data_IF_807243990920
#
_entry.id   IF_807243990920
#
_cell.length_a   1.000
_cell.length_b   1.000
_cell.length_c   1.000
_cell.angle_alpha   90.00
_cell.angle_beta   90.00
_cell.angle_gamma   90.00
#
_symmetry.space_group_name_H-M   'P 1'
#
loop_
_entity.id
_entity.type
_entity.pdbx_description
1 polymer ?
#
# COMPACT_ATOMS: atom_id res chain seq x y z
N UNK A 1 -3.37 27.19 12.04
CA UNK A 1 -3.94 25.95 11.82
C UNK A 1 -4.02 24.95 13.13
N UNK A 2 -4.81 24.45 13.65
CA UNK A 2 -5.28 23.23 14.32
C UNK A 2 -4.78 22.26 13.69
N UNK A 3 -3.54 21.30 14.41
CA UNK A 3 -3.41 20.21 14.02
C UNK A 3 -4.46 19.25 13.49
N UNK A 4 -4.80 18.38 12.55
CA UNK A 4 -5.61 17.51 12.87
C UNK A 4 -5.04 16.11 13.04
N UNK A 5 -6.26 15.03 13.32
CA UNK A 5 -5.80 13.99 13.82
C UNK A 5 -5.45 13.21 12.81
N UNK A 6 -4.67 12.16 12.99
CA UNK A 6 -3.74 11.34 12.18
C UNK A 6 -4.78 9.84 12.34
N UNK A 7 -5.06 9.95 11.47
CA UNK A 7 -5.79 8.73 11.05
C UNK A 7 -5.40 7.10 10.87
N UNK A 8 -5.74 6.17 11.67
CA UNK A 8 -5.13 4.94 11.62
C UNK A 8 -6.02 4.36 10.77
N UNK A 9 -5.20 3.62 9.52
CA UNK A 9 -6.37 3.06 8.36
C UNK A 9 -4.89 2.25 7.67
N UNK A 10 -6.12 1.08 7.04
CA UNK A 10 -5.32 -0.32 6.62
C UNK A 10 -4.66 0.56 5.41
N UNK A 11 -3.40 -0.44 5.26
CA UNK A 11 -3.28 0.25 3.75
C UNK A 11 -3.92 -0.46 2.43
N UNK A 12 -4.41 -1.67 2.79
CA UNK A 12 -6.03 -1.83 1.59
C UNK A 12 -6.73 -1.08 1.78
N UNK A 13 -7.69 -0.10 2.94
CA UNK A 13 -8.39 0.55 2.53
C UNK A 13 -7.91 2.25 2.24
N UNK A 14 -6.63 2.68 2.48
CA UNK A 14 -6.23 3.56 1.83
C UNK A 14 -5.78 4.02 0.32
N UNK A 15 -5.72 2.42 -0.09
CA UNK A 15 -4.79 2.89 -1.51
C UNK A 15 -6.27 2.42 -2.46
N UNK A 16 -7.78 1.79 -1.78
CA UNK A 16 -8.89 1.87 -2.75
C UNK A 16 -9.66 3.38 -2.58
N UNK A 17 -9.03 4.00 -1.87
CA UNK A 17 -9.39 5.70 -1.88
C UNK A 17 -9.43 6.05 -3.72
N UNK A 18 -10.64 6.49 -4.03
CA UNK A 18 -10.49 7.15 -5.57
C UNK A 18 -11.27 8.27 -5.57
N UNK A 19 -11.65 9.05 -4.10
CA UNK A 19 -12.23 10.15 -3.50
C UNK A 19 -11.51 11.07 -2.92
N UNK A 20 -10.82 12.68 -3.95
CA UNK A 20 -9.87 13.53 -3.53
C UNK A 20 -10.66 15.13 -3.10
N UNK A 21 -10.54 15.49 -1.61
CA UNK A 21 -11.39 16.62 -1.56
C UNK A 21 -10.64 17.94 -1.65
N UNK A 22 -10.58 18.35 -2.26
CA UNK A 22 -9.45 19.79 -2.58
C UNK A 22 -10.08 21.23 -2.32
N UNK A 23 -10.03 22.06 -1.24
CA UNK A 23 -10.78 23.30 -1.46
C UNK A 23 -10.56 24.36 -1.88
N UNK A 24 -11.31 25.19 -2.45
CA UNK A 24 -10.83 26.01 -3.78
C UNK A 24 -10.27 27.12 -3.48
N UNK A 25 -9.41 27.28 -2.17
CA UNK A 25 -8.17 28.29 -2.04
C UNK A 25 -6.82 27.88 -2.00
N UNK A 26 -6.18 28.48 -2.74
CA UNK A 26 -4.96 27.88 -2.78
C UNK A 26 -4.31 27.27 -1.82
N UNK A 27 -4.66 27.69 -0.38
CA UNK A 27 -3.65 26.84 1.27
C UNK A 27 -5.02 25.82 1.54
N UNK A 28 -6.20 25.72 1.05
CA UNK A 28 -6.56 24.56 1.58
C UNK A 28 -6.39 23.15 1.49
N UNK A 29 -6.55 22.53 2.86
CA UNK A 29 -6.41 21.44 3.06
C UNK A 29 -7.33 20.58 2.34
N UNK A 30 -6.06 19.52 1.77
CA UNK A 30 -6.44 18.27 0.61
C UNK A 30 -6.89 17.51 1.57
N UNK A 31 -8.06 16.62 1.46
CA UNK A 31 -8.39 15.17 2.16
C UNK A 31 -8.84 13.82 1.02
N UNK A 32 -8.21 12.86 1.62
CA UNK A 32 -8.44 11.41 0.79
C UNK A 32 -9.51 10.99 1.71
N UNK A 33 -10.69 10.74 1.00
CA UNK A 33 -11.98 9.97 1.69
C UNK A 33 -11.61 8.84 1.22
N UNK A 34 -11.31 7.36 2.33
CA UNK A 34 -11.37 5.55 1.85
C UNK A 34 -12.93 5.36 1.38
N UNK A 35 -12.85 4.04 1.22
CA UNK A 35 -14.60 2.92 0.97
C UNK A 35 -15.06 3.32 2.10
N UNK A 36 -14.53 3.13 3.48
CA UNK A 36 -14.86 2.97 4.91
C UNK A 36 -15.36 4.69 5.21
N UNK A 37 -15.30 5.67 4.53
CA UNK A 37 -15.11 6.76 5.14
C UNK A 37 -14.15 7.63 6.12
N UNK A 38 -13.20 7.53 5.63
CA UNK A 38 -11.94 7.89 6.18
C UNK A 38 -11.63 9.00 5.56
N UNK A 39 -12.27 10.34 6.17
CA UNK A 39 -11.73 11.28 5.46
C UNK A 39 -10.12 11.94 6.17
N UNK A 40 -9.44 11.41 5.32
CA UNK A 40 -8.02 11.63 5.61
C UNK A 40 -7.20 12.74 5.27
N UNK A 41 -6.59 13.69 6.10
CA UNK A 41 -5.72 14.86 5.99
C UNK A 41 -4.06 14.69 5.97
N UNK A 42 -4.43 13.62 7.14
CA UNK A 42 -2.97 12.72 7.85
C UNK A 42 -3.25 11.43 8.41
N UNK A 43 -2.28 10.76 8.29
CA UNK A 43 -2.38 9.16 8.57
C UNK A 43 -1.13 9.43 9.66
N UNK A 44 -1.37 8.15 10.47
CA UNK A 44 -0.19 7.51 11.23
C UNK A 44 -0.39 5.81 11.41
N UNK A 45 0.72 5.26 10.58
CA UNK A 45 0.85 3.75 10.76
C UNK A 45 2.27 3.06 10.70
N UNK A 46 1.97 1.85 11.19
CA UNK A 46 3.22 0.95 11.89
C UNK A 46 3.24 -0.20 10.82
N UNK A 47 3.98 -0.15 10.08
CA UNK A 47 4.91 -1.35 9.33
C UNK A 47 6.19 -1.71 8.73
N UNK A 48 6.29 -2.41 8.16
CA UNK A 48 7.87 -3.34 7.66
C UNK A 48 8.35 -2.35 6.37
N UNK A 49 9.06 -1.16 6.91
CA UNK A 49 10.13 -0.23 5.56
C UNK A 49 10.53 -1.08 4.40
N UNK A 50 10.13 -1.64 3.67
CA UNK A 50 10.43 -3.28 2.43
C UNK A 50 11.82 -2.25 1.71
N UNK A 51 11.12 -1.48 1.42
CA UNK A 51 12.23 -0.09 0.16
C UNK A 51 12.16 0.70 0.62
N UNK A 52 13.61 1.05 -0.34
CA UNK A 52 14.02 3.07 -0.37
C UNK A 52 14.37 3.35 -1.46
N UNK A 53 13.84 3.61 -2.50
CA UNK A 53 14.88 4.06 -3.62
C UNK A 53 14.89 5.50 -4.21
N UNK A 54 15.89 6.18 -4.67
CA UNK A 54 16.34 7.12 -4.90
C UNK A 54 16.02 7.22 -6.68
N UNK A 55 15.04 7.92 -6.38
CA UNK A 55 14.61 8.60 -8.32
C UNK A 55 14.87 9.55 -8.84
N UNK A 56 15.82 10.18 -8.05
CA UNK A 56 16.47 11.52 -9.15
C UNK A 56 18.36 11.08 -8.74
N UNK A 57 18.95 11.28 -9.71
CA UNK A 57 20.56 11.28 -10.13
C UNK A 57 21.10 12.16 -8.66
N UNK A 58 20.22 13.25 -8.11
CA UNK A 58 21.26 14.14 -7.11
C UNK A 58 20.53 13.96 -5.83
N UNK A 59 19.52 12.54 -5.83
CA UNK A 59 19.02 11.85 -4.02
C UNK A 59 18.33 12.64 -3.81
N UNK A 60 17.65 13.90 -4.41
CA UNK A 60 16.83 14.68 -3.68
C UNK A 60 15.49 14.04 -3.65
N UNK A 61 14.98 13.27 -5.02
CA UNK A 61 13.80 12.65 -4.66
C UNK A 61 13.52 10.75 -4.25
N UNK A 62 13.08 10.50 -3.52
CA UNK A 62 12.68 9.21 -2.55
C UNK A 62 11.48 8.83 -2.83
N UNK A 63 11.57 7.53 -3.01
CA UNK A 63 10.38 6.77 -2.81
C UNK A 63 10.80 5.83 -1.50
N UNK A 64 9.52 4.97 -1.11
CA UNK A 64 9.84 4.30 -0.09
C UNK A 64 8.06 3.38 0.33
N UNK A 65 8.54 2.35 0.81
CA UNK A 65 7.24 1.13 0.68
C UNK A 65 7.57 0.53 2.34
N UNK A 66 6.28 1.06 2.61
CA UNK A 66 5.83 0.59 4.52
C UNK A 66 4.91 -0.49 3.93
N UNK A 67 5.13 -1.74 4.33
CA UNK A 67 4.35 -3.07 4.51
C UNK A 67 2.85 -2.70 5.71
N UNK A 68 1.92 -3.62 6.00
CA UNK A 68 1.41 -3.66 6.76
C UNK A 68 0.66 -4.73 6.54
N UNK A 69 -0.36 -5.97 7.08
CA UNK A 69 -0.52 -6.78 6.99
C UNK A 69 -1.86 -7.44 5.82
N UNK A 70 -1.98 -5.84 5.33
CA UNK A 70 -2.88 -5.72 4.31
C UNK A 70 -3.17 -5.39 2.99
N UNK A 71 -1.17 -4.64 2.64
CA UNK A 71 -0.90 -4.19 1.40
C UNK A 71 0.74 -3.14 1.61
N UNK A 72 0.87 -1.97 1.02
CA UNK A 72 1.86 -1.34 0.93
C UNK A 72 0.84 -0.10 0.91
N UNK A 73 1.84 1.09 1.73
CA UNK A 73 1.62 2.46 2.19
C UNK A 73 3.21 3.22 0.92
N UNK A 74 3.06 4.18 0.03
CA UNK A 74 3.79 4.22 -0.64
C UNK A 74 3.82 5.89 -0.29
N UNK A 75 5.40 6.06 0.17
CA UNK A 75 5.58 7.53 0.04
C UNK A 75 6.72 8.18 -0.51
N UNK A 76 6.31 9.12 -0.38
CA UNK A 76 7.69 10.56 -1.47
C UNK A 76 8.08 11.25 -0.42
N UNK A 77 9.42 11.49 -0.53
CA UNK A 77 10.08 12.22 0.31
C UNK A 77 10.73 13.14 -1.18
N UNK A 78 11.05 14.59 -1.12
CA UNK A 78 11.05 15.19 -2.21
C UNK A 78 11.82 16.11 -1.72
N UNK A 79 12.76 17.58 -2.58
CA UNK A 79 14.02 18.34 -2.40
C UNK A 79 13.21 19.63 -1.18
N UNK A 80 11.72 19.55 -0.85
CA UNK A 80 11.03 20.54 -0.02
C UNK A 80 10.99 20.00 1.19
N UNK A 81 11.97 18.31 1.14
CA UNK A 81 12.28 17.83 3.04
C UNK A 81 13.66 17.10 2.71
N UNK A 82 14.43 18.26 2.56
CA UNK A 82 15.71 17.28 2.52
C UNK A 82 16.23 16.44 3.69
N UNK A 83 15.85 16.87 5.06
CA UNK A 83 16.12 16.47 6.49
C UNK A 83 15.15 14.69 6.32
N UNK A 84 14.30 14.36 5.78
CA UNK A 84 13.49 13.72 5.43
C UNK A 84 13.57 12.59 4.76
N UNK A 85 13.99 12.95 4.01
CA UNK A 85 14.58 12.52 2.26
C UNK A 85 15.99 11.79 2.55
N UNK A 86 16.75 12.00 3.04
CA UNK A 86 18.31 11.90 3.91
C UNK A 86 17.88 11.02 5.36
N UNK A 87 16.89 11.09 6.37
CA UNK A 87 16.66 10.01 7.24
C UNK A 87 15.74 8.72 6.69
N UNK A 88 15.09 8.73 5.54
CA UNK A 88 14.72 7.34 4.76
C UNK A 88 15.93 6.48 3.90
N UNK A 89 17.01 7.25 3.29
CA UNK A 89 18.13 6.61 3.11
C UNK A 89 18.79 6.11 3.97
N UNK A 90 18.74 6.73 5.10
CA UNK A 90 19.71 5.72 6.11
C UNK A 90 19.24 4.86 6.90
N UNK A 91 17.97 4.19 6.73
CA UNK A 91 17.37 2.88 6.97
C UNK A 91 18.08 2.04 6.59
N UNK A 92 18.00 1.18 7.10
CA UNK A 92 18.00 -0.40 6.97
C UNK A 92 17.13 -1.37 6.62
N UNK A 93 17.18 -2.07 5.26
CA UNK A 93 15.77 -2.24 4.91
C UNK A 93 16.57 -3.81 4.96
N UNK A 94 15.28 -4.55 5.39
CA UNK A 94 13.68 -3.98 5.88
C UNK A 94 13.84 -3.72 7.83
N UNK A 95 12.91 -2.95 8.26
CA UNK A 95 13.17 -2.41 9.56
C UNK A 95 11.67 -2.17 9.97
N UNK A 96 11.33 -1.98 11.22
CA UNK A 96 9.97 -2.10 11.22
C UNK A 96 9.61 -0.30 11.58
N UNK A 97 9.16 0.31 11.11
CA UNK A 97 8.57 1.64 11.42
C UNK A 97 7.16 2.17 11.63
N UNK A 98 7.33 3.28 12.45
CA UNK A 98 5.99 3.80 12.63
C UNK A 98 6.55 5.18 11.85
N UNK A 99 5.28 5.24 10.65
CA UNK A 99 5.17 6.79 10.25
C UNK A 99 3.63 8.30 10.39
N UNK A 100 4.29 9.05 10.37
CA UNK A 100 3.03 10.37 10.31
C UNK A 100 3.42 10.60 9.31
N UNK A 101 2.00 11.05 8.37
CA UNK A 101 1.99 11.56 7.23
C UNK A 101 1.13 11.96 6.77
N UNK A 102 1.00 12.86 5.70
CA UNK A 102 0.12 13.90 5.30
C UNK A 102 -0.35 12.98 4.05
N UNK A 103 -1.37 12.83 3.24
CA UNK A 103 -2.49 11.86 2.33
C UNK A 103 -1.89 13.34 1.51
N UNK A 104 -1.80 12.16 0.18
CA UNK A 104 -1.39 12.98 -1.28
C UNK A 104 -2.77 11.88 -1.97
N UNK A 105 -2.92 12.59 -3.00
CA UNK A 105 -3.50 12.11 -4.01
C UNK A 105 -3.15 12.67 -5.57
N UNK A 106 -2.76 11.67 -6.45
CA UNK A 106 -2.37 11.75 -7.54
C UNK A 106 -3.54 11.37 -8.71
N UNK A 107 -3.99 11.91 -9.63
CA UNK A 107 -4.79 11.55 -10.52
C UNK A 107 -3.82 11.86 -12.52
N UNK A 108 -3.23 10.19 -12.91
CA UNK A 108 -2.89 10.74 -14.42
C UNK A 108 -4.38 11.45 -15.18
N UNK A 109 -3.25 12.39 -16.22
CA UNK A 109 -3.96 13.26 -17.34
C UNK A 109 -4.89 12.06 -17.95
N UNK A 110 -4.62 11.07 -18.59
CA UNK A 110 -5.01 9.79 -19.47
C UNK A 110 -5.73 9.00 -18.52
N UNK A 111 -5.51 8.95 -17.40
CA UNK A 111 -6.25 7.81 -16.60
C UNK A 111 -7.32 8.62 -15.70
N UNK A 112 -8.16 7.82 -15.45
CA UNK A 112 -9.33 8.01 -14.57
C UNK A 112 -9.12 7.73 -13.01
N UNK A 113 -8.20 6.74 -13.02
CA UNK A 113 -7.64 6.27 -11.59
C UNK A 113 -6.82 7.30 -10.68
N UNK A 114 -7.66 7.58 -9.58
CA UNK A 114 -6.95 8.24 -8.48
C UNK A 114 -5.58 7.37 -7.56
N UNK A 115 -4.70 7.56 -7.66
CA UNK A 115 -3.55 6.90 -6.65
C UNK A 115 -3.36 7.70 -5.29
N UNK A 116 -3.14 7.39 -4.28
CA UNK A 116 -3.37 7.62 -3.04
C UNK A 116 -1.94 7.23 -2.55
N UNK A 117 -1.36 8.03 -1.67
CA UNK A 117 0.29 7.84 -1.24
C UNK A 117 0.52 9.26 -0.29
N UNK A 118 1.74 9.01 0.42
CA UNK A 118 1.86 9.16 1.72
C UNK A 118 3.01 10.55 1.15
N UNK A 119 3.10 11.82 1.87
CA UNK A 119 3.95 12.75 2.69
C UNK A 119 4.44 12.02 3.13
N UNK A 120 5.69 11.83 3.94
CA UNK A 120 6.24 11.76 5.05
C UNK A 120 6.81 12.53 6.11
N UNK A 121 6.09 13.12 7.25
CA UNK A 121 6.62 14.07 8.18
C UNK A 121 7.10 13.81 8.97
N UNK A 122 6.87 12.46 9.40
CA UNK A 122 8.21 11.47 10.93
C UNK A 122 8.02 10.03 9.93
N UNK A 123 8.84 9.59 10.33
CA UNK A 123 9.14 8.44 10.56
C UNK A 123 10.13 7.72 11.68
N UNK A 124 10.51 6.58 12.41
CA UNK A 124 11.03 6.01 13.49
C UNK A 124 11.26 4.50 13.10
N UNK A 125 12.26 4.05 13.45
CA UNK A 125 12.41 3.01 13.66
C UNK A 125 11.68 2.34 15.07
N UNK A 126 10.93 1.65 14.87
CA UNK A 126 10.36 0.48 16.08
C UNK A 126 10.06 -1.07 16.34
N UNK A 127 9.57 -1.64 17.41
CA UNK A 127 9.34 -3.04 17.29
C UNK A 127 8.53 -3.87 16.82
N UNK A 128 8.43 -4.86 16.39
CA UNK A 128 7.55 -6.04 16.06
C UNK A 128 6.12 -5.61 17.05
N UNK A 129 6.35 -6.09 18.46
CA UNK A 129 5.25 -5.43 19.43
C UNK A 129 4.40 -4.06 19.21
N UNK A 130 5.38 -3.61 18.90
CA UNK A 130 4.67 -1.94 18.11
C UNK A 130 3.44 -1.89 17.24
N UNK A 131 4.19 -2.85 16.14
CA UNK A 131 3.14 -2.79 15.37
C UNK A 131 2.07 -3.51 15.40
N UNK A 132 2.13 -4.56 16.44
CA UNK A 132 1.05 -5.34 16.26
C UNK A 132 0.13 -4.87 17.51
N UNK A 133 0.54 -3.93 18.06
CA UNK A 133 -0.35 -2.98 19.21
C UNK A 133 -1.34 -1.80 17.86
N UNK A 134 -0.62 -1.64 16.71
CA UNK A 134 -0.99 -0.38 15.92
C UNK A 134 -2.01 -1.32 15.12
N UNK A 135 -1.73 -2.20 14.86
CA UNK A 135 -2.73 -3.55 13.59
C UNK A 135 -4.07 -3.58 15.05
N UNK A 136 -3.62 -4.40 16.04
CA UNK A 136 -4.92 -4.28 17.06
C UNK A 136 -5.50 -3.01 17.10
N UNK A 137 -5.08 -1.50 17.28
CA UNK A 137 -5.52 -0.38 17.71
C UNK A 137 -6.64 0.01 16.46
N UNK A 138 -5.90 -0.39 15.02
CA UNK A 138 -6.66 -0.30 14.18
C UNK A 138 -7.72 -1.04 13.14
N UNK A 139 -7.36 -2.43 13.75
CA UNK A 139 -8.90 -3.25 13.88
C UNK A 139 -9.58 -2.61 14.29
N UNK A 140 -9.89 -1.94 15.59
CA UNK A 140 -11.25 -1.20 16.21
C UNK A 140 -11.66 -0.11 15.34
N UNK A 141 -11.24 0.58 15.09
CA UNK A 141 -11.08 2.06 14.44
C UNK A 141 -11.66 1.41 13.26
N UNK A 142 -11.71 0.74 12.26
CA UNK A 142 -11.64 0.24 11.00
C UNK A 142 -13.50 -0.65 11.43
N UNK A 143 -13.22 -1.27 12.66
CA UNK A 143 -14.47 -2.17 12.48
C UNK A 143 -15.37 -0.48 13.20
N UNK A 144 -15.36 0.11 13.71
CA UNK A 144 -16.45 1.28 14.21
C UNK A 144 -16.81 2.06 12.92
N UNK A 145 -16.07 1.92 11.56
CA UNK A 145 -16.31 2.42 10.22
C UNK A 145 -17.12 1.84 9.60
N UNK A 146 -17.00 0.58 9.62
CA UNK A 146 -17.66 -0.79 8.82
C UNK A 146 -19.13 -0.65 9.38
N UNK A 147 -19.06 -0.58 10.96
CA UNK A 147 -20.41 -0.93 11.60
C UNK A 147 -21.48 0.32 10.88
N UNK A 148 -20.81 1.97 10.70
CA UNK A 148 -21.39 3.12 10.34
C UNK A 148 -21.56 2.55 8.66
N UNK A 149 -20.69 2.18 8.03
CA UNK A 149 -21.26 1.89 6.18
C UNK A 149 -22.13 0.98 6.34
N UNK A 150 -22.33 -0.15 7.22
CA UNK A 150 -23.27 -1.19 7.13
C UNK A 150 -25.08 -0.35 7.85
N UNK A 151 -24.62 0.26 9.03
CA UNK A 151 -25.76 1.27 9.11
C UNK A 151 -26.26 2.33 8.39
N UNK A 152 -25.75 2.77 7.63
CA UNK A 152 -25.66 3.53 6.76
C UNK A 152 -26.51 2.75 5.47
N UNK A 153 -26.15 1.60 4.83
CA UNK A 153 -27.00 0.99 4.38
C UNK A 153 -27.85 0.35 4.18
N UNK A 154 -28.60 0.41 5.69
CA UNK A 154 -29.87 -0.12 5.88
C UNK A 154 -30.59 1.27 5.96
N UNK A 155 -30.16 2.36 5.58
CA UNK A 155 -30.94 4.05 6.02
C UNK A 155 -31.72 4.04 5.03
N UNK A 156 -32.78 4.81 4.77
CA UNK A 156 -33.55 5.69 3.63
C UNK A 156 -32.72 6.69 3.09
N UNK A 157 -32.14 7.33 4.24
CA UNK A 157 -31.22 8.70 3.76
C UNK A 157 -30.11 8.75 4.34
N UNK A 158 -28.92 9.05 3.86
CA UNK A 158 -27.42 8.86 4.37
C UNK A 158 -27.14 10.21 4.23
N UNK A 159 -26.89 11.35 6.14
CA UNK A 159 -26.31 12.20 5.60
C UNK A 159 -25.33 12.31 7.12
N UNK A 160 -24.74 13.20 6.97
CA UNK A 160 -23.78 13.31 8.22
C UNK A 160 -24.79 13.42 9.58
N UNK A 161 -25.68 14.15 9.31
CA UNK A 161 -26.49 14.65 10.71
C UNK A 161 -27.43 12.98 10.94
N UNK A 162 -28.13 12.36 10.26
CA UNK A 162 -28.21 10.93 10.41
C UNK A 162 -27.63 9.85 10.87
N UNK A 163 -26.53 9.87 10.53
CA UNK A 163 -25.58 9.01 11.66
C UNK A 163 -24.72 9.23 12.28
N UNK A 164 -25.09 10.71 12.99
CA UNK A 164 -24.73 11.40 14.29
C UNK A 164 -25.78 11.05 15.22
N UNK A 165 -27.10 10.71 14.69
CA UNK A 165 -28.15 10.78 15.18
C UNK A 165 -28.89 9.11 15.74
N UNK A 166 -28.14 8.07 15.19
CA UNK A 166 -27.80 6.56 15.35
C UNK A 166 -26.76 6.52 16.28
N UNK A 167 -26.12 7.81 16.61
CA UNK A 167 -25.09 7.52 17.76
C UNK A 167 -23.59 7.15 17.32
N UNK A 168 -23.22 7.32 16.07
CA UNK A 168 -21.69 7.66 15.16
C UNK A 168 -21.37 8.76 15.34
N UNK A 169 -19.75 8.84 15.94
CA UNK A 169 -19.43 10.52 15.91
C UNK A 169 -19.13 10.92 14.69
N UNK A 170 -18.42 12.81 14.82
CA UNK A 170 -18.72 13.55 13.73
C UNK A 170 -17.97 13.17 12.80
N UNK A 171 -16.67 12.67 12.97
CA UNK A 171 -15.31 11.99 11.69
C UNK A 171 -16.77 11.39 11.14
N UNK A 172 -16.67 10.02 11.73
CA UNK A 172 -17.39 8.66 10.91
C UNK A 172 -18.44 9.59 10.44
N UNK A 173 -19.14 9.77 10.64
CA UNK A 173 -20.81 10.58 10.32
C UNK A 173 -20.15 11.40 8.62
N UNK A 174 -19.54 11.94 8.86
CA UNK A 174 -19.36 13.09 7.88
C UNK A 174 -18.59 12.14 6.74
N UNK A 175 -17.34 11.12 6.89
CA UNK A 175 -16.50 10.24 6.05
C UNK A 175 -17.56 9.38 5.55
N UNK A 176 -18.38 8.92 6.29
CA UNK A 176 -19.40 7.71 5.73
C UNK A 176 -20.28 8.21 4.64
N UNK A 177 -20.51 9.38 4.92
CA UNK A 177 -21.97 10.36 4.64
C UNK A 177 -21.41 10.75 3.03
N UNK A 178 -20.16 10.76 2.79
CA UNK A 178 -19.31 11.07 1.81
C UNK A 178 -19.55 9.82 0.84
N UNK A 179 -18.28 9.13 2.09
CA UNK A 179 -17.84 7.59 1.03
C UNK A 179 -19.21 7.02 0.46
N UNK A 180 -20.46 6.87 0.95
CA UNK A 180 -21.65 6.19 0.56
C UNK A 180 -22.50 6.70 -1.16
N UNK A 181 -21.43 8.30 -1.24
CA UNK A 181 -22.38 8.70 -2.66
C UNK A 181 -21.25 8.06 -3.91
N UNK A 182 -20.11 7.79 -3.59
CA UNK A 182 -19.09 7.89 -4.47
C UNK A 182 -18.33 6.01 -4.31
N UNK A 183 -18.29 5.25 -3.46
CA UNK A 183 -18.03 3.83 -3.53
C UNK A 183 -19.10 2.56 -3.30
N UNK A 184 -19.11 1.73 -4.13
CA UNK A 184 -20.13 0.40 -3.62
C UNK A 184 -20.34 -0.05 -2.38
N UNK A 185 -21.20 -0.05 -2.03
CA UNK A 185 -21.50 -0.48 -0.32
C UNK A 185 -21.05 -2.02 -0.20
N UNK A 186 -21.27 -2.86 -1.42
CA UNK A 186 -20.67 -4.50 -1.27
C UNK A 186 -19.30 -4.65 -1.04
N UNK A 187 -18.47 -3.77 -1.18
CA UNK A 187 -16.90 -3.82 -1.26
C UNK A 187 -16.47 -3.43 0.42
N UNK A 188 -17.79 -3.68 1.71
CA UNK A 188 -18.00 -3.42 3.30
C UNK A 188 -17.66 -5.40 3.17
N UNK A 189 -17.83 -5.91 2.84
CA UNK A 189 -17.02 -7.34 3.12
C UNK A 189 -15.89 -7.88 2.87
N UNK A 190 -15.17 -7.15 2.00
CA UNK A 190 -13.53 -7.37 1.54
C UNK A 190 -13.12 -6.92 2.51
N UNK A 191 -13.50 -5.88 3.16
CA UNK A 191 -13.08 -5.11 4.46
C UNK A 191 -13.04 -5.46 5.82
N UNK A 192 -14.33 -6.56 5.87
CA UNK A 192 -14.50 -7.79 6.93
C UNK A 192 -13.31 -8.50 6.94
N UNK A 193 -13.30 -9.27 6.05
CA UNK A 193 -12.21 -10.28 5.44
C UNK A 193 -10.73 -9.88 5.84
N UNK A 194 -10.88 -8.74 5.38
CA UNK A 194 -9.49 -7.81 5.54
C UNK A 194 -9.17 -7.88 7.18
N UNK A 195 -10.31 -7.65 8.01
CA UNK A 195 -9.79 -7.76 9.39
C UNK A 195 -9.52 -8.81 10.30
N UNK A 196 -10.20 -9.85 9.75
CA UNK A 196 -9.98 -11.31 10.03
C UNK A 196 -8.39 -11.65 9.72
N UNK A 197 -7.85 -11.11 8.60
CA UNK A 197 -6.84 -11.59 8.19
C UNK A 197 -5.75 -10.90 9.19
N UNK A 198 -5.96 -9.58 9.42
CA UNK A 198 -5.32 -8.82 10.58
C UNK A 198 -4.91 -9.09 11.49
N UNK A 199 -6.37 -9.93 12.30
CA UNK A 199 -6.58 -10.79 13.62
C UNK A 199 -5.61 -12.11 13.66
N UNK A 200 -5.81 -12.61 12.54
CA UNK A 200 -5.38 -13.96 12.53
C UNK A 200 -3.37 -13.71 11.96
N UNK A 201 -3.50 -12.50 11.71
CA UNK A 201 -1.57 -12.09 11.48
C UNK A 201 -1.12 -11.73 12.63
N UNK A 202 -1.70 -11.20 13.97
CA UNK A 202 -1.30 -10.97 15.07
C UNK A 202 -1.28 -11.79 16.19
N UNK A 203 -2.44 -13.02 15.99
CA UNK A 203 -2.45 -14.10 16.57
C UNK A 203 -1.32 -15.25 16.39
N UNK A 204 -1.03 -15.23 14.92
CA UNK A 204 0.02 -16.25 14.54
C UNK A 204 1.28 -15.43 15.14
N UNK A 205 1.84 -14.73 15.14
CA UNK A 205 3.04 -13.71 15.45
C UNK A 205 3.11 -13.89 16.94
N UNK A 206 2.06 -13.58 17.92
CA UNK A 206 2.25 -14.12 19.05
C UNK A 206 2.36 -15.76 18.95
N UNK A 207 1.70 -16.65 18.51
CA UNK A 207 2.40 -18.14 19.12
C UNK A 207 3.58 -18.28 18.21
N UNK A 208 3.97 -17.63 17.58
CA UNK A 208 5.69 -18.20 17.10
C UNK A 208 6.25 -17.48 17.96
N UNK A 209 6.17 -16.01 18.47
CA UNK A 209 7.32 -15.69 19.66
C UNK A 209 6.83 -16.49 21.32
N UNK A 210 6.04 -17.28 21.39
CA UNK A 210 5.57 -17.91 22.28
C UNK A 210 6.02 -19.34 22.05
N UNK A 211 6.56 -19.83 21.38
CA UNK A 211 7.49 -20.98 20.72
C UNK A 211 8.60 -20.74 20.62
N UNK A 212 8.80 -19.55 20.61
CA UNK A 212 10.21 -19.35 20.42
C UNK A 212 11.40 -19.21 21.41
N UNK A 213 10.22 -18.33 22.80
CA UNK A 213 10.77 -18.18 24.23
C UNK A 213 10.79 -19.36 24.70
N UNK A 214 9.98 -20.39 24.13
CA UNK A 214 9.32 -21.89 25.22
C UNK A 214 11.00 -22.84 24.71
N UNK A 215 11.41 -22.56 23.36
CA UNK A 215 12.51 -23.24 23.10
C UNK A 215 13.74 -22.53 23.62
N UNK A 216 14.10 -21.27 23.85
CA UNK A 216 15.36 -20.90 24.17
C UNK A 216 15.38 -21.32 26.24
N UNK A 217 14.75 -21.57 26.87
CA UNK A 217 14.83 -22.00 28.16
C UNK A 217 15.58 -23.67 28.41
N UNK A 218 15.96 -24.30 27.55
CA UNK A 218 17.51 -25.37 27.89
C UNK A 218 18.56 -25.02 26.95
N UNK A 219 19.42 -24.74 27.79
CA UNK A 219 20.73 -24.78 27.33
C UNK A 219 21.49 -26.32 27.22
N UNK A 220 22.23 -26.98 26.94
CA UNK A 220 23.51 -26.58 25.56
C UNK A 220 24.04 -27.62 24.96
N UNK A 221 24.67 -27.04 23.72
CA UNK A 221 25.97 -27.29 23.39
C UNK A 221 25.97 -27.75 21.47
N UNK A 222 26.58 -26.58 21.05
CA UNK A 222 27.44 -26.99 19.87
C UNK A 222 26.67 -27.81 18.16
N UNK A 223 26.59 -27.25 16.73
CA UNK A 223 26.61 -27.85 15.87
C UNK A 223 26.82 -26.47 14.66
N UNK A 224 27.26 -26.63 13.96
CA UNK A 224 27.71 -25.49 12.95
C UNK A 224 26.78 -25.87 11.56
N UNK A 225 26.55 -24.47 11.33
CA UNK A 225 26.12 -24.12 9.78
C UNK A 225 24.96 -25.09 9.11
N UNK A 226 23.72 -24.27 9.06
CA UNK A 226 22.82 -23.94 7.78
C UNK A 226 21.79 -22.95 8.04
N UNK A 227 21.93 -21.95 7.12
CA UNK A 227 20.72 -21.19 6.23
C UNK A 227 19.30 -21.62 6.01
N UNK A 228 18.23 -21.57 6.68
CA UNK A 228 16.76 -22.04 6.43
C UNK A 228 16.69 -20.71 4.50
N UNK A 229 16.56 -21.97 4.19
CA UNK A 229 15.83 -21.37 2.06
C UNK A 229 14.27 -21.46 2.51
N UNK A 230 14.18 -20.48 1.95
CA UNK A 230 12.53 -20.36 1.55
C UNK A 230 11.87 -20.72 0.90
N UNK A 231 10.63 -21.20 0.70
CA UNK A 231 9.89 -21.98 0.65
C UNK A 231 9.51 -21.59 -1.25
N UNK A 232 10.24 -22.44 -1.96
CA UNK A 232 9.47 -22.66 -2.80
C UNK A 232 8.48 -22.62 -3.46
N UNK A 233 7.50 -21.72 -3.89
CA UNK A 233 6.32 -22.00 -4.97
C UNK A 233 6.65 -22.36 -5.93
N UNK A 234 6.28 -23.76 -6.15
CA UNK A 234 5.90 -24.10 -7.45
C UNK A 234 5.83 -23.08 -8.64
N UNK A 235 6.87 -23.06 -9.31
CA UNK A 235 6.79 -22.11 -10.89
C UNK A 235 5.49 -22.98 -11.88
N UNK A 236 4.80 -22.21 -12.50
CA UNK A 236 4.20 -22.90 -13.42
C UNK A 236 4.91 -23.03 -15.05
N UNK A 237 4.96 -24.16 -15.40
CA UNK A 237 5.76 -24.38 -16.82
C UNK A 237 5.86 -23.29 -17.95
N UNK A 238 4.12 -22.74 -17.85
CA UNK A 238 3.87 -21.50 -18.97
C UNK A 238 3.54 -20.34 -18.37
N UNK A 239 4.71 -20.38 -17.08
CA UNK A 239 4.73 -18.54 -16.90
C UNK A 239 6.30 -18.67 -17.16
N UNK A 240 7.27 -19.65 -16.88
CA UNK A 240 8.51 -19.53 -17.53
C UNK A 240 8.54 -19.03 -19.30
N UNK A 241 7.92 -19.64 -20.20
CA UNK A 241 7.42 -19.75 -21.08
C UNK A 241 7.13 -18.19 -21.70
N UNK A 242 5.99 -17.47 -21.34
CA UNK A 242 5.61 -16.59 -21.34
C UNK A 242 6.80 -15.17 -21.04
N UNK A 243 7.31 -15.45 -19.37
CA UNK A 243 8.89 -14.23 -19.69
C UNK A 243 9.17 -14.10 -20.40
N UNK A 244 9.83 -15.59 -21.33
CA UNK A 244 11.00 -15.58 -22.03
C UNK A 244 10.85 -15.01 -23.55
N UNK A 245 9.26 -15.47 -23.41
CA UNK A 245 8.78 -14.80 -24.95
C UNK A 245 8.98 -12.68 -24.69
N UNK A 246 7.94 -12.59 -23.81
CA UNK A 246 8.06 -11.14 -23.14
C UNK A 246 9.61 -10.34 -23.26
N UNK A 247 10.47 -10.75 -21.93
CA UNK A 247 11.64 -10.67 -22.11
C UNK A 247 12.56 -10.42 -23.83
N UNK A 248 12.37 -11.53 -24.37
CA UNK A 248 12.98 -11.45 -25.85
C UNK A 248 12.37 -10.05 -26.55
N UNK A 249 10.94 -10.28 -26.65
CA UNK A 249 10.70 -8.61 -27.16
C UNK A 249 11.64 -7.46 -26.76
N UNK A 250 11.24 -7.57 -25.34
CA UNK A 250 12.07 -6.33 -24.75
C UNK A 250 13.39 -5.96 -25.27
N UNK A 251 13.92 -7.03 -24.91
CA UNK A 251 15.74 -6.66 -24.98
C UNK A 251 16.22 -6.46 -26.65
N UNK A 252 14.96 -6.96 -27.65
CA UNK A 252 15.14 -6.59 -28.88
C UNK A 252 14.95 -5.66 -29.43
N UNK A 253 14.19 -4.50 -28.70
CA UNK A 253 13.60 -3.26 -29.36
C UNK A 253 13.64 -1.97 -28.30
N UNK A 254 13.81 -2.31 -27.11
CA UNK A 254 13.92 -1.82 -26.00
C UNK A 254 14.50 -0.29 -26.09
N UNK A 255 15.76 0.08 -27.16
CA UNK A 255 16.43 1.14 -27.55
C UNK A 255 17.27 1.77 -26.56
N UNK A 256 17.53 3.24 -26.69
CA UNK A 256 18.06 3.78 -25.28
C UNK A 256 16.74 3.90 -24.64
N UNK A 257 15.56 4.21 -25.35
CA UNK A 257 14.53 5.23 -24.72
C UNK A 257 13.51 4.37 -24.02
N UNK A 258 13.82 3.26 -24.46
CA UNK A 258 12.59 1.55 -23.44
C UNK A 258 11.20 1.51 -24.88
N UNK A 259 10.59 0.24 -25.07
CA UNK A 259 9.53 0.14 -25.54
C UNK A 259 7.98 0.63 -25.29
N UNK A 260 7.35 0.99 -25.47
CA UNK A 260 6.05 1.14 -24.77
C UNK A 260 5.44 -0.26 -25.02
N UNK A 261 4.66 -0.12 -24.08
CA UNK A 261 3.44 -1.34 -23.24
C UNK A 261 2.63 -1.91 -24.62
N UNK A 262 2.07 -0.85 -25.43
CA UNK A 262 1.11 -0.56 -26.73
C UNK A 262 2.00 -1.81 -27.70
N UNK A 263 3.22 -1.29 -27.91
CA UNK A 263 4.16 -2.13 -28.60
C UNK A 263 4.79 -3.84 -28.32
N UNK A 264 4.67 -3.97 -27.16
CA UNK A 264 5.00 -4.97 -26.32
C UNK A 264 4.01 -6.10 -26.51
N UNK A 265 2.68 -5.72 -26.60
CA UNK A 265 1.52 -6.33 -26.22
C UNK A 265 1.36 -6.61 -27.41
N UNK A 266 0.92 -5.95 -28.86
CA UNK A 266 1.32 -5.94 -30.44
C UNK A 266 2.14 -7.21 -31.20
N UNK A 267 3.20 -7.21 -30.55
CA UNK A 267 4.56 -8.46 -30.83
C UNK A 267 4.11 -9.19 -29.63
N UNK A 268 3.74 -9.43 -28.88
CA UNK A 268 3.52 -10.92 -27.93
C UNK A 268 2.18 -11.35 -28.52
N UNK A 269 1.64 -10.51 -28.84
CA UNK A 269 0.29 -11.02 -29.80
C UNK A 269 0.57 -12.35 -31.05
N UNK A 270 1.43 -11.63 -31.78
CA UNK A 270 2.00 -12.66 -32.89
C UNK A 270 3.29 -13.93 -32.38
N UNK A 271 3.03 -14.10 -31.26
CA UNK A 271 3.99 -14.55 -30.78
C UNK A 271 3.14 -15.58 -29.63
N UNK A 272 1.89 -15.13 -30.01
CA UNK A 272 0.68 -16.24 -29.45
C UNK A 272 0.22 -16.19 -27.80
N UNK A 273 0.95 -14.72 -27.42
CA UNK A 273 0.42 -14.45 -25.78
C UNK A 273 -0.75 -13.39 -25.65
N UNK A 274 -2.05 -13.50 -25.23
CA UNK A 274 -2.88 -12.93 -25.21
C UNK A 274 -2.58 -11.60 -23.93
N UNK A 275 -3.32 -10.31 -24.35
CA UNK A 275 -3.22 -9.20 -23.71
C UNK A 275 -2.99 -9.01 -22.40
N UNK A 276 -3.84 -10.05 -21.85
CA UNK A 276 -4.11 -10.78 -20.15
C UNK A 276 -2.90 -10.82 -19.73
N UNK A 277 -2.72 -12.04 -20.42
CA UNK A 277 -0.89 -12.47 -20.16
C UNK A 277 0.20 -11.89 -20.64
N UNK A 278 0.56 -10.87 -21.58
CA UNK A 278 1.05 -10.04 -21.32
C UNK A 278 1.21 -9.24 -20.02
N UNK A 279 0.02 -8.64 -19.75
CA UNK A 279 0.24 -7.89 -18.83
C UNK A 279 0.75 -8.46 -16.99
N UNK A 280 -0.15 -9.64 -16.84
CA UNK A 280 0.28 -10.61 -16.21
C UNK A 280 1.91 -10.62 -15.70
N UNK A 281 2.68 -10.99 -17.27
CA UNK A 281 3.99 -11.08 -17.58
C UNK A 281 5.03 -9.97 -17.07
N UNK A 282 4.50 -9.06 -17.88
CA UNK A 282 5.32 -7.83 -17.38
C UNK A 282 4.88 -7.21 -16.05
N UNK A 283 4.45 -7.56 -15.24
CA UNK A 283 4.09 -6.90 -13.83
C UNK A 283 4.74 -7.98 -13.44
N UNK A 284 4.50 -9.26 -13.87
CA UNK A 284 5.54 -10.73 -12.77
C UNK A 284 6.95 -10.04 -13.14
N UNK A 285 7.80 -9.50 -14.16
CA UNK A 285 9.00 -9.37 -14.51
C UNK A 285 9.26 -7.73 -13.76
N UNK A 286 8.41 -7.39 -14.00
CA UNK A 286 8.56 -5.85 -12.80
C UNK A 286 8.91 -6.19 -11.38
N UNK A 287 7.99 -7.27 -10.77
CA UNK A 287 8.05 -7.69 -9.54
C UNK A 287 9.07 -8.40 -9.28
N UNK A 288 9.78 -9.13 -10.12
CA UNK A 288 10.94 -9.67 -10.71
C UNK A 288 12.34 -8.98 -10.66
N UNK A 289 12.29 -8.01 -10.64
CA UNK A 289 12.68 -6.62 -10.94
C UNK A 289 14.21 -6.98 -12.15
N UNK A 290 13.43 -7.11 -13.53
CA UNK A 290 13.90 -7.54 -14.95
C UNK A 290 13.60 -6.71 -15.49
N UNK A 291 12.90 -6.10 -15.34
CA UNK A 291 12.44 -5.04 -16.28
C UNK A 291 12.05 -3.69 -15.37
N UNK A 292 11.86 -2.43 -15.47
CA UNK A 292 11.46 -1.11 -14.91
C UNK A 292 10.98 0.05 -16.21
N UNK A 293 9.63 0.40 -15.74
CA UNK A 293 8.96 1.76 -16.40
C UNK A 293 9.64 3.22 -16.02
N UNK A 294 10.93 3.15 -16.99
CA UNK A 294 11.62 4.24 -16.95
C UNK A 294 10.80 6.11 -17.20
N UNK A 295 9.29 5.79 -17.88
CA UNK A 295 8.37 6.50 -18.28
C UNK A 295 6.91 5.98 -18.22
N UNK A 296 5.90 5.87 -17.67
CA UNK A 296 4.67 5.46 -17.62
C UNK A 296 4.49 5.05 -19.39
N UNK A 297 3.96 3.88 -19.37
CA UNK A 297 3.62 3.74 -20.79
C UNK A 297 5.03 2.79 -20.86
N UNK A 298 6.26 3.40 -20.81
CA UNK A 298 7.49 2.46 -21.71
C UNK A 298 8.44 1.38 -20.42
N UNK A 299 8.64 0.62 -21.21
CA UNK A 299 9.44 -0.58 -20.55
C UNK A 299 10.55 -0.57 -20.86
N UNK A 300 11.77 -0.95 -19.74
CA UNK A 300 13.25 -1.74 -20.32
C UNK A 300 13.64 -2.44 -19.34
N UNK A 301 14.77 -3.35 -19.53
CA UNK A 301 15.34 -4.11 -18.75
C UNK A 301 16.57 -3.60 -18.16
N UNK A 302 16.52 -4.63 -16.90
CA UNK A 302 16.90 -3.36 -15.91
C UNK A 302 18.66 -4.09 -15.85
#
# INVERSE_FOLDING_TARGET
>A
MKREHAWRVFAMEYNDAMVSLKGEEKMAPSYVVTPLGSKVNRLFFVGVLTDVEVMSEDGSFVRAHVSDPTGVFTLFSGQYQPEMTEKLQSFDVPSFVAVTGKSRSYQPEDGDAMYASVRPEQIVEVTASLRDQWILETIIHTKDRIDAVKEASSMDTVTADALLNVGFYKPIAEGVSIAFDHYDRLLVEKYVQMLQDAVDYVSMGEQAEATTTKLEGSSSESGAGTEPKMPTTTVDEQDEEAEEIVMNVIKSQEGDDGISWDEITKKCEKEGLDDVRVDETLNSLMDKGLIYEPVLGTIKTT
#
